data_IF_158416259921
#
_entry.id   IF_158416259921
#
_cell.length_a   1.000
_cell.length_b   1.000
_cell.length_c   1.000
_cell.angle_alpha   90.00
_cell.angle_beta   90.00
_cell.angle_gamma   90.00
#
_symmetry.space_group_name_H-M   'P 1'
#
loop_
_entity.id
_entity.type
_entity.pdbx_description
1 polymer ?
#
# COMPACT_ATOMS: atom_id res chain seq x y z
N UNK A 1 -1.90 -2.32 2.94
CA UNK A 1 -1.70 -2.69 1.60
C UNK A 1 -0.01 -2.09 1.12
N UNK A 2 0.45 -0.98 1.18
CA UNK A 2 1.39 0.19 1.04
C UNK A 2 1.95 -0.18 1.95
N UNK A 3 1.68 0.53 3.18
CA UNK A 3 2.11 0.60 4.61
C UNK A 3 2.54 -1.07 5.44
N UNK A 4 2.10 -2.16 4.83
CA UNK A 4 2.75 -2.95 5.44
C UNK A 4 4.13 -3.43 4.28
N UNK A 5 3.92 -3.08 3.07
CA UNK A 5 5.30 -3.01 2.17
C UNK A 5 6.45 -2.15 2.80
N UNK A 6 6.01 -0.66 3.37
CA UNK A 6 7.17 -0.10 3.95
C UNK A 6 7.04 -0.31 5.11
N UNK A 7 6.79 -0.72 5.68
CA UNK A 7 6.87 -1.11 7.18
C UNK A 7 8.17 -2.55 7.13
N UNK A 8 7.43 -3.29 6.06
CA UNK A 8 8.70 -4.67 6.26
C UNK A 8 10.08 -4.34 5.44
N UNK A 9 10.28 -3.18 4.41
CA UNK A 9 11.43 -3.12 4.21
C UNK A 9 12.14 -2.13 5.20
N UNK A 10 11.53 -1.06 5.46
CA UNK A 10 12.02 -0.19 6.72
C UNK A 10 12.87 -1.38 7.61
N UNK A 11 12.17 -2.14 8.50
CA UNK A 11 13.08 -2.85 9.47
C UNK A 11 14.06 -3.98 8.66
N UNK A 12 13.82 -5.11 7.61
CA UNK A 12 14.78 -5.07 7.35
C UNK A 12 15.85 -4.04 6.26
N UNK A 13 15.83 -2.70 6.52
CA UNK A 13 17.12 -1.80 6.26
C UNK A 13 17.53 -1.18 7.55
N UNK A 14 16.51 -1.55 8.34
CA UNK A 14 16.64 -0.50 10.02
C UNK A 14 17.83 -1.68 10.49
N UNK A 15 17.81 -2.90 10.39
CA UNK A 15 18.94 -3.94 10.89
C UNK A 15 19.99 -4.63 10.13
N UNK A 16 19.60 -4.54 9.25
CA UNK A 16 21.18 -4.27 8.21
C UNK A 16 22.01 -3.36 8.59
N UNK A 17 23.79 -3.81 7.83
CA UNK A 17 24.48 -2.95 8.20
C UNK A 17 25.36 -3.06 6.73
N UNK A 18 25.31 -1.93 6.00
CA UNK A 18 25.67 -2.20 4.74
C UNK A 18 27.43 -1.33 4.75
N UNK A 19 28.13 -1.88 3.87
CA UNK A 19 29.43 -1.51 3.57
C UNK A 19 29.62 -0.29 2.71
N UNK A 20 28.80 -0.16 1.85
CA UNK A 20 28.41 0.80 0.95
C UNK A 20 27.19 1.10 0.43
N UNK A 21 26.84 2.22 -0.48
CA UNK A 21 25.39 2.33 -0.98
C UNK A 21 25.24 1.06 -2.44
N UNK A 22 26.21 0.87 -2.74
CA UNK A 22 26.44 -0.29 -3.74
C UNK A 22 25.94 -1.71 -3.22
N UNK A 23 25.94 -1.68 -1.84
CA UNK A 23 25.78 -3.34 -0.98
C UNK A 23 23.97 -2.89 -0.58
N UNK A 24 23.50 -1.57 -0.22
CA UNK A 24 22.26 -1.27 -0.09
C UNK A 24 21.23 -1.20 -1.35
N UNK A 25 21.40 -0.96 -2.60
CA UNK A 25 21.05 -1.11 -3.60
C UNK A 25 20.82 -2.13 -3.90
N UNK A 26 22.06 -3.20 -3.64
CA UNK A 26 21.38 -4.65 -3.87
C UNK A 26 20.73 -5.55 -2.95
N UNK A 27 20.74 -4.89 -1.76
CA UNK A 27 20.13 -5.75 -0.47
C UNK A 27 18.80 -5.02 -1.20
N UNK A 28 18.45 -3.66 -1.07
CA UNK A 28 17.00 -3.15 -1.72
C UNK A 28 16.23 -4.41 -3.01
N UNK A 29 17.41 -4.91 -3.64
CA UNK A 29 16.92 -5.16 -5.32
C UNK A 29 16.60 -7.24 -5.03
N UNK A 30 17.35 -7.35 -3.71
CA UNK A 30 17.09 -8.82 -3.45
C UNK A 30 15.60 -8.69 -2.46
N UNK A 31 15.37 -7.64 -1.55
CA UNK A 31 14.19 -8.07 -1.18
C UNK A 31 13.08 -7.95 -1.75
N UNK A 32 13.07 -7.11 -2.96
CA UNK A 32 12.03 -6.82 -3.84
C UNK A 32 11.51 -8.08 -4.77
N UNK A 33 13.25 -9.00 -4.87
CA UNK A 33 12.98 -9.81 -5.87
C UNK A 33 11.66 -11.35 -4.77
N UNK A 34 12.79 -11.64 -3.57
CA UNK A 34 11.99 -12.22 -2.47
C UNK A 34 10.42 -12.16 -2.04
N UNK A 35 10.10 -10.78 -2.26
CA UNK A 35 8.69 -10.38 -1.96
C UNK A 35 7.91 -10.60 -2.93
N UNK A 36 8.06 -10.30 -4.27
CA UNK A 36 7.59 -10.53 -5.25
C UNK A 36 7.47 -11.78 -6.44
N UNK A 37 8.47 -12.82 -5.48
CA UNK A 37 8.34 -14.72 -5.81
C UNK A 37 7.43 -15.01 -4.97
N UNK A 38 6.90 -14.13 -3.67
CA UNK A 38 6.07 -15.39 -2.70
C UNK A 38 4.90 -13.81 -2.44
N UNK A 39 3.76 -13.09 -3.97
CA UNK A 39 3.44 -11.95 -4.13
C UNK A 39 2.33 -12.45 -2.73
N UNK A 40 1.61 -11.41 -1.95
CA UNK A 40 0.90 -11.28 -1.25
C UNK A 40 -0.34 -10.47 -1.86
N UNK A 41 -1.40 -11.49 -2.24
CA UNK A 41 -2.45 -11.02 -3.21
C UNK A 41 -3.25 -10.04 -2.59
N UNK A 42 -3.17 -8.65 -3.37
CA UNK A 42 -4.38 -7.86 -3.27
C UNK A 42 -5.36 -8.66 -3.65
N UNK A 43 -6.47 -8.75 -2.12
CA UNK A 43 -8.05 -8.83 -2.15
C UNK A 43 -8.91 -7.60 -1.72
N UNK A 44 -9.25 -6.67 -3.16
CA UNK A 44 -10.64 -5.87 -2.74
C UNK A 44 -11.60 -6.83 -1.40
N UNK A 45 -11.53 -6.40 -0.34
CA UNK A 45 -12.22 -6.31 0.70
C UNK A 45 -13.73 -5.82 0.28
N UNK A 46 -13.53 -4.84 0.35
CA UNK A 46 -15.02 -3.99 0.36
C UNK A 46 -16.05 -4.83 -0.62
N UNK A 47 -17.08 -4.39 0.51
CA UNK A 47 -18.65 -5.32 -0.38
C UNK A 47 -18.46 -4.11 -1.58
N UNK A 48 -19.50 -4.59 -2.49
CA UNK A 48 -20.07 -3.63 -3.61
C UNK A 48 -21.20 -2.47 -2.61
N UNK A 49 -21.60 -3.29 -2.31
CA UNK A 49 -22.97 -2.63 -1.23
C UNK A 49 -22.11 -1.03 -0.41
N UNK A 50 -21.25 -1.61 0.17
CA UNK A 50 -20.48 -0.28 1.19
C UNK A 50 -19.75 0.67 0.00
N UNK A 51 -19.41 0.19 -1.33
CA UNK A 51 -18.91 1.14 -2.25
C UNK A 51 -20.41 2.41 -2.97
N UNK A 52 -21.39 1.67 -3.10
CA UNK A 52 -22.50 1.87 -3.53
C UNK A 52 -22.98 3.08 -2.45
N UNK A 53 -23.07 2.27 -1.08
CA UNK A 53 -23.87 3.68 -0.06
C UNK A 53 -22.29 4.89 0.06
N UNK A 54 -21.35 4.08 -0.13
CA UNK A 54 -20.46 5.46 -0.13
C UNK A 54 -20.85 6.95 -1.46
N UNK A 55 -20.63 5.96 -2.50
CA UNK A 55 -21.28 7.08 -4.15
C UNK A 55 -22.56 7.91 -3.58
N UNK A 56 -23.32 7.38 -3.07
CA UNK A 56 -24.99 7.92 -2.84
C UNK A 56 -24.56 8.59 -1.79
N UNK A 57 -24.45 8.45 -0.48
CA UNK A 57 -23.88 9.59 0.36
C UNK A 57 -22.78 10.73 -0.24
N UNK A 58 -21.97 10.87 -0.94
CA UNK A 58 -21.31 11.77 -1.67
C UNK A 58 -21.99 12.09 -2.73
N UNK A 59 -23.14 11.79 -3.10
CA UNK A 59 -24.10 12.54 -3.97
C UNK A 59 -24.70 13.54 -2.97
N UNK A 60 -25.47 13.14 -2.55
CA UNK A 60 -26.35 13.64 -1.54
C UNK A 60 -25.79 15.11 -0.70
N UNK A 61 -24.48 14.68 -0.43
CA UNK A 61 -23.87 15.79 0.36
C UNK A 61 -22.95 16.97 -0.81
N UNK A 62 -22.91 16.23 -2.29
CA UNK A 62 -22.83 17.33 -3.29
C UNK A 62 -24.10 17.81 -3.59
N UNK A 63 -25.41 17.80 -3.92
CA UNK A 63 -26.70 18.15 -3.85
C UNK A 63 -26.78 19.21 -3.35
N UNK A 64 -26.68 18.98 -1.72
CA UNK A 64 -26.42 19.82 -0.33
C UNK A 64 -25.85 21.26 -0.65
N UNK A 65 -24.69 21.07 -1.08
CA UNK A 65 -23.71 22.10 -1.89
C UNK A 65 -24.17 22.87 -2.66
N UNK A 66 -24.83 22.29 -3.53
CA UNK A 66 -25.31 23.12 -4.97
C UNK A 66 -26.59 23.62 -4.53
N UNK A 67 -27.63 23.43 -3.76
CA UNK A 67 -28.86 24.21 -3.40
C UNK A 67 -28.70 25.22 -2.26
N UNK A 68 -27.65 25.49 -1.87
CA UNK A 68 -26.87 26.72 -1.21
C UNK A 68 -26.24 27.71 -2.46
#
# INVERSE_FOLDING_TARGET
MVERFFRDITVYLRDGSFASVGELERSITTFMALRNAQPTRYVWNAKGEEILNKIQRAREALEAVQEK
#
